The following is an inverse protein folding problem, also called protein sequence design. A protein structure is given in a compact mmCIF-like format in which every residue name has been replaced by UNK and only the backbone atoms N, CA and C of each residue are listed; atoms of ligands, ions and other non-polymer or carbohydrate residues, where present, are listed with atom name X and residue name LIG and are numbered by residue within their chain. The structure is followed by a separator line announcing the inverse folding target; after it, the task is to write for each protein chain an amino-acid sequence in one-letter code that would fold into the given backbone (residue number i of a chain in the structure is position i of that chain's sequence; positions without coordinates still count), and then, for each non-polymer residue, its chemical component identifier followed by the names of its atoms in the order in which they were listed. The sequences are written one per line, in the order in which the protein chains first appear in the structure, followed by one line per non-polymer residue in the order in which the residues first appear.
data_IF_215613034593
#
_entry.id   IF_215613034593
#
_cell.length_a   1.000
_cell.length_b   1.000
_cell.length_c   1.000
_cell.angle_alpha   90.00
_cell.angle_beta   90.00
_cell.angle_gamma   90.00
#
_symmetry.space_group_name_H-M   'P 1'
#
loop_
_entity.id
_entity.type
_entity.pdbx_description
1 polymer ?
#
# COMPACT_ATOMS: atom_id res chain seq x y z
N UNK A 1 11.10 31.72 51.41
CA UNK A 1 12.46 31.49 51.09
C UNK A 1 12.32 29.45 50.59
N UNK A 2 11.96 29.44 51.66
CA UNK A 2 12.38 27.46 51.68
C UNK A 2 11.58 26.52 51.03
N UNK A 3 10.43 26.97 50.65
CA UNK A 3 9.20 27.02 49.61
C UNK A 3 9.74 26.29 48.13
N UNK A 4 10.37 27.39 48.15
CA UNK A 4 10.73 27.86 46.47
C UNK A 4 11.91 27.10 46.27
N UNK A 5 12.88 26.55 47.27
CA UNK A 5 13.90 25.60 47.09
C UNK A 5 13.64 24.36 46.44
N UNK A 6 12.58 24.20 47.53
CA UNK A 6 12.60 22.40 47.33
C UNK A 6 11.97 22.13 45.83
N UNK A 7 10.78 23.21 45.64
CA UNK A 7 10.32 22.73 44.13
C UNK A 7 11.47 22.77 42.87
N UNK A 8 12.46 23.61 43.21
CA UNK A 8 13.23 23.47 42.03
C UNK A 8 14.33 22.55 42.22
N UNK A 9 14.60 21.51 43.29
CA UNK A 9 15.20 20.80 43.57
C UNK A 9 14.18 19.79 43.24
N UNK A 10 13.13 19.02 42.98
CA UNK A 10 12.34 18.24 42.88
C UNK A 10 12.13 18.23 41.50
N UNK A 11 11.98 19.59 40.42
CA UNK A 11 12.06 19.58 39.44
C UNK A 11 13.48 18.72 38.55
N UNK A 12 14.48 19.52 38.89
CA UNK A 12 15.72 18.69 38.71
C UNK A 12 16.11 17.08 38.95
N UNK A 13 15.66 16.59 39.83
CA UNK A 13 15.79 15.40 40.14
C UNK A 13 14.71 14.64 39.29
N UNK A 14 13.62 14.82 38.53
CA UNK A 14 12.67 14.39 37.66
C UNK A 14 12.89 14.43 36.63
N UNK A 15 13.58 15.41 36.00
CA UNK A 15 14.55 15.89 34.92
C UNK A 15 15.33 14.80 34.52
N UNK A 16 16.25 14.44 35.43
CA UNK A 16 18.16 13.79 35.62
C UNK A 16 17.37 12.22 34.97
N UNK A 17 16.41 11.79 36.25
CA UNK A 17 15.85 10.81 36.26
C UNK A 17 15.09 10.31 34.56
N UNK A 18 14.75 11.01 34.86
CA UNK A 18 13.60 10.94 32.76
C UNK A 18 15.06 11.09 31.47
N UNK A 19 16.05 11.78 31.76
CA UNK A 19 17.33 11.68 30.66
C UNK A 19 17.89 10.21 31.27
N UNK A 20 18.17 10.11 32.76
CA UNK A 20 18.76 8.32 32.78
C UNK A 20 18.15 7.63 31.94
N UNK A 21 16.78 7.76 32.42
CA UNK A 21 16.02 6.30 32.04
C UNK A 21 15.56 6.28 30.45
N UNK A 22 15.88 7.27 29.62
CA UNK A 22 15.81 7.18 28.50
C UNK A 22 17.61 7.07 28.35
N UNK A 23 18.28 7.39 28.55
CA UNK A 23 19.69 6.77 27.98
C UNK A 23 20.17 5.73 28.32
N UNK A 24 19.38 5.01 29.51
CA UNK A 24 19.21 3.28 29.40
C UNK A 24 18.33 2.96 28.51
N UNK A 25 17.12 3.08 28.23
CA UNK A 25 16.70 2.60 27.53
C UNK A 25 17.25 2.57 25.71
N UNK A 26 18.42 3.46 25.34
CA UNK A 26 18.99 3.65 24.31
C UNK A 26 19.81 2.87 24.60
N UNK A 27 20.69 2.65 25.44
CA UNK A 27 21.93 1.36 25.65
C UNK A 27 21.15 0.19 25.56
N UNK A 28 20.16 -0.13 26.24
CA UNK A 28 19.28 -1.25 25.71
C UNK A 28 19.35 -1.42 24.88
N UNK A 29 18.30 -0.83 23.65
CA UNK A 29 18.39 -1.24 22.55
C UNK A 29 19.38 -1.45 21.58
N UNK A 30 20.81 -0.88 21.95
CA UNK A 30 21.88 -0.78 21.40
C UNK A 30 22.51 -2.43 21.63
N UNK A 31 22.38 -2.86 22.75
CA UNK A 31 23.22 -4.17 23.14
C UNK A 31 22.03 -5.41 22.83
N UNK A 32 20.96 -4.80 22.90
CA UNK A 32 20.37 -6.40 22.37
C UNK A 32 20.41 -6.51 21.23
N UNK A 33 20.71 -5.83 20.10
CA UNK A 33 20.66 -6.17 18.36
C UNK A 33 21.84 -6.79 18.22
N UNK A 34 21.53 -8.36 17.53
CA UNK A 34 22.47 -9.26 16.96
C UNK A 34 23.00 -8.49 15.57
N UNK A 35 24.13 -8.42 15.44
CA UNK A 35 25.03 -8.29 14.65
C UNK A 35 24.59 -9.00 13.34
N UNK A 36 24.60 -8.23 12.14
CA UNK A 36 24.15 -8.70 11.17
C UNK A 36 24.87 -10.41 10.57
N UNK A 37 26.29 -10.10 10.63
CA UNK A 37 26.89 -11.52 10.55
C UNK A 37 26.47 -12.84 11.32
N UNK A 38 25.65 -12.45 11.95
CA UNK A 38 25.77 -13.47 13.22
C UNK A 38 23.90 -14.07 12.98
N UNK A 39 23.39 -13.00 11.78
CA UNK A 39 21.82 -13.54 11.38
C UNK A 39 21.88 -14.62 10.91
N UNK A 40 20.50 -16.12 10.70
CA UNK A 40 20.73 -16.51 9.59
C UNK A 40 20.23 -15.99 8.27
N UNK A 41 20.43 -16.48 7.28
CA UNK A 41 20.09 -15.75 5.61
C UNK A 41 19.00 -16.72 5.11
N UNK A 42 18.15 -15.79 5.20
CA UNK A 42 16.76 -16.58 4.03
C UNK A 42 16.10 -15.52 3.04
N UNK A 43 16.20 -15.46 1.91
CA UNK A 43 15.48 -15.16 0.79
C UNK A 43 14.03 -14.60 1.13
N UNK A 44 13.50 -13.49 0.79
CA UNK A 44 12.37 -13.17 0.87
C UNK A 44 11.58 -13.92 -0.45
N UNK A 45 10.39 -14.49 0.26
CA UNK A 45 8.90 -14.33 -0.51
C UNK A 45 8.69 -13.77 -1.06
N UNK A 46 8.76 -13.38 -2.68
CA UNK A 46 8.35 -12.20 -3.29
C UNK A 46 6.97 -12.30 -4.04
N UNK A 47 6.07 -11.75 -3.30
CA UNK A 47 4.43 -11.90 -4.27
C UNK A 47 4.25 -10.98 -5.00
N UNK A 48 3.24 -11.33 -5.94
CA UNK A 48 2.93 -10.21 -6.85
C UNK A 48 1.42 -9.89 -6.65
N UNK A 49 0.62 -8.65 -6.76
CA UNK A 49 -0.82 -8.52 -6.51
C UNK A 49 -1.72 -9.46 -7.12
N UNK A 50 -2.83 -9.89 -6.75
CA UNK A 50 -3.52 -9.39 -5.32
C UNK A 50 -2.52 -10.31 -4.31
N UNK A 51 -1.67 -10.96 -4.48
CA UNK A 51 -1.35 -12.41 -3.57
C UNK A 51 -0.11 -11.71 -2.42
N UNK A 52 0.09 -11.92 -1.42
CA UNK A 52 0.86 -11.83 -0.48
C UNK A 52 1.34 -12.68 -0.02
N UNK A 53 3.04 -12.52 0.60
CA UNK A 53 3.56 -14.16 1.45
C UNK A 53 3.08 -14.60 2.41
N UNK A 54 3.48 -15.24 2.26
CA UNK A 54 2.57 -15.97 4.31
C UNK A 54 3.27 -15.60 5.44
N UNK A 55 2.58 -15.65 6.51
CA UNK A 55 2.62 -15.33 7.30
C UNK A 55 3.96 -15.48 8.16
N UNK A 56 5.29 -14.96 8.39
CA UNK A 56 6.47 -15.62 9.43
C UNK A 56 6.28 -16.39 10.52
N UNK A 57 6.43 -17.26 10.41
CA UNK A 57 6.83 -18.37 11.53
C UNK A 57 7.74 -18.30 12.53
N UNK A 58 8.51 -17.30 11.88
CA UNK A 58 10.24 -17.63 12.42
C UNK A 58 9.93 -16.67 13.83
N UNK A 59 10.15 -16.91 15.01
CA UNK A 59 10.57 -16.19 15.94
C UNK A 59 11.55 -15.09 16.15
N UNK A 60 12.63 -15.83 15.41
CA UNK A 60 13.99 -14.84 15.92
C UNK A 60 14.28 -13.92 14.61
N UNK A 61 15.31 -12.80 14.63
CA UNK A 61 15.51 -11.71 13.04
C UNK A 61 15.92 -12.99 12.66
N UNK A 62 16.29 -12.70 11.21
CA UNK A 62 17.00 -12.76 10.35
C UNK A 62 17.83 -12.07 9.55
N UNK A 63 18.58 -12.13 8.19
CA UNK A 63 19.37 -11.55 7.07
C UNK A 63 18.51 -11.59 6.25
N UNK A 64 17.13 -11.19 5.80
CA UNK A 64 16.56 -11.11 4.57
C UNK A 64 16.98 -10.93 3.63
N UNK A 65 17.35 -11.62 2.22
CA UNK A 65 17.52 -11.08 0.70
C UNK A 65 16.71 -10.71 -0.04
N UNK A 66 16.53 -9.42 -0.49
CA UNK A 66 15.33 -9.21 -1.54
C UNK A 66 16.24 -8.75 -2.67
N UNK A 67 15.44 -9.13 -3.63
CA UNK A 67 16.15 -9.21 -5.27
C UNK A 67 14.84 -8.51 -6.00
N UNK A 68 15.45 -7.63 -6.37
CA UNK A 68 14.76 -6.65 -7.39
C UNK A 68 15.80 -6.52 -8.53
N UNK A 69 14.96 -6.53 -9.73
CA UNK A 69 15.59 -5.48 -11.31
C UNK A 69 14.59 -4.49 -11.57
N UNK A 70 15.45 -4.12 -12.21
CA UNK A 70 14.33 -2.94 -12.77
C UNK A 70 14.52 -3.36 -14.08
N UNK A 71 12.69 -3.06 -14.78
CA UNK A 71 12.58 -3.79 -16.26
C UNK A 71 11.45 -2.65 -16.80
N UNK A 72 11.95 -2.33 -18.27
CA UNK A 72 11.26 -1.28 -19.03
C UNK A 72 10.12 -2.78 -19.09
N UNK A 73 8.97 -2.48 -19.45
CA UNK A 73 8.19 -3.26 -20.25
C UNK A 73 6.67 -2.62 -20.60
N UNK A 74 6.34 -3.03 -22.25
CA UNK A 74 4.57 -2.39 -22.44
C UNK A 74 3.82 -3.52 -22.29
N UNK A 75 2.67 -2.76 -21.34
CA UNK A 75 1.96 -3.17 -20.88
C UNK A 75 0.50 -2.44 -21.39
N UNK A 76 -0.99 -3.21 -21.20
CA UNK A 76 -2.41 -2.42 -20.76
C UNK A 76 -2.10 -1.45 -19.88
N UNK A 77 -2.64 -0.34 -19.38
CA UNK A 77 -3.01 0.57 -18.40
C UNK A 77 -4.61 -0.02 -18.65
N UNK A 78 -5.41 -0.16 -19.83
CA UNK A 78 -6.20 -0.79 -20.37
C UNK A 78 -6.65 -1.16 -21.95
N UNK A 79 -7.27 -1.91 -21.72
CA UNK A 79 -8.02 -3.03 -22.97
C UNK A 79 -7.96 -1.95 -24.21
N UNK A 80 -6.57 -2.26 -25.12
CA UNK A 80 -6.14 -1.55 -26.28
C UNK A 80 -5.18 -0.31 -25.78
N UNK A 81 -4.98 0.14 -24.67
CA UNK A 81 -4.42 1.57 -24.29
C UNK A 81 -2.82 0.93 -23.89
N UNK A 82 -2.07 0.94 -24.62
CA UNK A 82 -0.26 0.05 -24.19
C UNK A 82 -0.09 1.56 -23.93
N UNK A 83 0.93 1.15 -22.54
CA UNK A 83 1.96 2.07 -21.93
C UNK A 83 3.29 1.55 -21.76
N UNK A 84 4.42 2.11 -21.99
CA UNK A 84 5.56 1.65 -21.57
C UNK A 84 5.59 2.12 -19.95
N UNK A 85 5.32 0.84 -18.68
CA UNK A 85 5.84 0.78 -17.66
C UNK A 85 7.38 0.68 -17.02
N UNK A 86 7.87 1.16 -16.26
CA UNK A 86 8.74 1.48 -15.73
C UNK A 86 8.74 0.37 -14.05
N UNK A 87 9.01 -0.59 -14.34
CA UNK A 87 9.07 -1.80 -12.92
C UNK A 87 10.27 -2.83 -12.09
N UNK A 88 9.57 -2.97 -11.12
CA UNK A 88 10.88 -3.77 -10.50
C UNK A 88 9.90 -5.32 -10.65
N UNK A 89 10.92 -6.10 -10.90
CA UNK A 89 10.45 -7.73 -11.42
C UNK A 89 9.55 -8.02 -12.24
N UNK A 90 9.13 -6.87 -13.17
CA UNK A 90 8.48 -6.97 -14.65
C UNK A 90 6.67 -6.84 -14.08
N UNK A 91 6.10 -6.01 -12.69
CA UNK A 91 5.12 -5.60 -12.49
C UNK A 91 4.73 -4.89 -11.80
N UNK A 92 3.92 -4.01 -12.05
CA UNK A 92 3.16 -2.90 -11.54
C UNK A 92 1.77 -3.32 -10.85
N UNK A 93 1.87 -3.05 -9.83
CA UNK A 93 2.39 -2.69 -8.55
C UNK A 93 4.13 -3.90 -8.25
N UNK A 94 4.80 -3.45 -7.84
CA UNK A 94 6.00 -4.17 -7.86
C UNK A 94 5.60 -5.40 -6.47
N UNK A 95 6.61 -6.32 -6.14
CA UNK A 95 6.59 -7.55 -5.51
C UNK A 95 6.06 -6.91 -4.10
N UNK A 96 5.20 -7.88 -3.02
CA UNK A 96 5.01 -7.56 -1.50
C UNK A 96 6.14 -8.06 -1.52
N UNK A 97 6.72 -7.66 -0.41
CA UNK A 97 8.20 -7.46 0.54
C UNK A 97 7.65 -7.97 2.10
N UNK A 98 7.59 -9.36 3.32
CA UNK A 98 7.18 -9.47 4.08
C UNK A 98 8.64 -9.46 4.99
N UNK A 99 8.40 -9.29 5.92
CA UNK A 99 9.71 -8.91 6.66
C UNK A 99 9.45 -9.01 7.85
N UNK A 100 9.90 -9.08 8.94
CA UNK A 100 9.72 -9.06 10.95
C UNK A 100 10.66 -8.16 11.85
N UNK A 101 10.16 -7.54 12.36
CA UNK A 101 10.59 -6.23 13.10
C UNK A 101 12.20 -7.34 13.88
N UNK A 102 13.19 -6.31 14.01
CA UNK A 102 14.29 -6.62 14.33
C UNK A 102 15.33 -7.62 12.84
N UNK A 103 14.55 -7.94 11.72
CA UNK A 103 15.11 -7.98 10.40
C UNK A 103 16.26 -7.17 9.63
N UNK A 104 17.66 -7.71 9.63
CA UNK A 104 18.63 -7.22 8.65
C UNK A 104 17.66 -7.75 7.24
N UNK A 105 17.06 -6.34 6.48
CA UNK A 105 16.52 -6.50 4.80
C UNK A 105 18.06 -6.16 4.39
N UNK A 106 18.72 -6.88 3.46
CA UNK A 106 19.85 -6.92 2.42
C UNK A 106 19.26 -6.94 1.28
N UNK A 107 18.80 -5.48 0.27
CA UNK A 107 18.37 -5.59 -0.82
C UNK A 107 19.15 -5.50 -2.05
N UNK A 108 19.02 -6.15 -2.80
CA UNK A 108 20.01 -5.75 -3.79
C UNK A 108 18.96 -5.26 -5.25
N UNK A 109 19.53 -4.73 -5.86
CA UNK A 109 19.05 -3.89 -6.80
C UNK A 109 19.54 -4.34 -8.57
N UNK A 110 19.00 -4.83 -9.35
CA UNK A 110 19.84 -4.92 -10.88
C UNK A 110 19.13 -3.79 -11.61
N UNK A 111 20.09 -3.72 -12.48
CA UNK A 111 19.24 -2.99 -13.45
C UNK A 111 20.20 -3.35 -14.75
N UNK A 112 19.60 -3.52 -15.76
CA UNK A 112 19.79 -5.01 -17.03
C UNK A 112 20.55 -3.52 -17.66
N UNK A 113 21.63 -3.92 -18.77
CA UNK A 113 22.59 -3.46 -19.84
C UNK A 113 21.57 -2.58 -20.93
N UNK A 114 20.49 -3.25 -20.74
CA UNK A 114 19.40 -2.66 -21.79
C UNK A 114 18.54 -1.53 -21.43
N UNK A 115 18.30 -1.52 -20.51
CA UNK A 115 17.91 -0.22 -19.64
C UNK A 115 18.39 1.30 -19.76
N UNK A 116 17.19 2.13 -20.11
CA UNK A 116 17.79 3.10 -20.28
C UNK A 116 17.99 4.35 -19.47
N UNK A 117 17.75 4.65 -18.03
CA UNK A 117 17.90 5.35 -16.94
C UNK A 117 18.38 4.44 -15.81
N UNK A 118 18.64 5.07 -14.99
CA UNK A 118 19.55 4.78 -13.51
C UNK A 118 18.13 4.67 -12.88
N UNK A 119 18.37 3.73 -11.75
CA UNK A 119 17.04 3.54 -10.76
C UNK A 119 17.50 2.85 -9.59
N UNK A 120 16.99 3.61 -8.39
CA UNK A 120 17.30 3.10 -7.20
C UNK A 120 15.83 2.69 -6.25
N UNK A 121 16.14 2.56 -5.00
CA UNK A 121 14.71 2.54 -4.07
C UNK A 121 14.98 2.75 -2.85
N UNK A 122 13.98 3.86 -2.68
CA UNK A 122 13.33 4.41 -1.56
C UNK A 122 12.54 3.72 -1.04
N UNK A 123 13.07 3.57 0.83
CA UNK A 123 11.91 2.40 1.34
C UNK A 123 11.64 3.29 2.90
N UNK A 124 10.28 3.78 2.75
CA UNK A 124 9.52 3.86 3.54
C UNK A 124 9.90 3.41 5.01
N UNK A 125 10.39 2.28 4.85
CA UNK A 125 10.65 1.67 6.47
C UNK A 125 12.12 1.78 6.57
N UNK A 126 12.86 2.32 5.90
CA UNK A 126 14.68 1.95 6.27
C UNK A 126 14.79 3.53 7.01
N UNK A 127 15.32 3.21 7.95
CA UNK A 127 15.88 4.57 8.78
C UNK A 127 17.25 4.83 8.42
N UNK A 128 16.86 5.19 7.09
CA UNK A 128 18.02 5.73 6.30
C UNK A 128 18.04 6.71 5.34
N UNK A 129 18.91 7.85 5.31
CA UNK A 129 18.83 8.33 4.51
C UNK A 129 18.33 8.55 2.90
N UNK A 130 17.35 9.14 2.53
CA UNK A 130 16.70 8.83 1.45
C UNK A 130 16.24 7.62 1.34
N UNK A 131 15.70 6.95 2.37
CA UNK A 131 15.33 5.64 2.71
C UNK A 131 15.96 4.31 1.37
N UNK A 132 17.74 4.96 1.89
CA UNK A 132 18.35 4.25 0.90
C UNK A 132 18.84 4.71 -0.53
N UNK A 133 18.13 5.17 -1.37
CA UNK A 133 17.98 5.69 -2.62
C UNK A 133 19.82 5.75 -3.04
N UNK A 134 20.60 6.47 -2.53
CA UNK A 134 21.63 7.27 -2.56
C UNK A 134 22.48 5.63 -2.44
N UNK A 135 22.21 4.75 -1.56
CA UNK A 135 22.97 3.51 -1.52
C UNK A 135 22.63 2.36 -2.70
N UNK A 136 21.20 2.50 -3.20
CA UNK A 136 20.89 1.88 -4.03
C UNK A 136 21.04 1.99 -5.26
N UNK A 137 21.78 2.95 -6.11
CA UNK A 137 21.51 3.95 -7.48
C UNK A 137 22.33 2.95 -8.44
N UNK A 138 21.44 2.20 -8.83
CA UNK A 138 21.91 1.80 -9.58
C UNK A 138 21.68 2.13 -11.68
N UNK A 139 22.71 1.84 -12.63
CA UNK A 139 23.04 2.31 -13.66
C UNK A 139 22.77 0.81 -14.54
N UNK A 140 22.26 1.61 -15.86
CA UNK A 140 22.28 0.55 -17.01
C UNK A 140 23.38 -0.45 -16.75
N UNK A 141 23.29 -1.58 -16.36
CA UNK A 141 24.17 -2.92 -16.25
C UNK A 141 24.95 -3.31 -15.35
N UNK A 142 24.71 -2.49 -14.32
CA UNK A 142 24.51 -2.07 -13.02
C UNK A 142 23.89 -2.83 -11.71
N UNK A 143 24.53 -3.67 -10.89
CA UNK A 143 24.12 -3.93 -9.80
C UNK A 143 24.16 -3.32 -8.16
N UNK A 144 23.59 -3.13 -7.21
CA UNK A 144 23.85 -2.47 -6.34
C UNK A 144 23.34 -3.39 -4.82
N UNK A 145 23.93 -3.25 -3.75
CA UNK A 145 23.26 -3.74 -2.65
C UNK A 145 23.38 -2.87 -1.11
N UNK A 146 22.31 -3.26 -1.01
CA UNK A 146 22.48 -1.71 0.65
C UNK A 146 21.60 -3.05 1.35
N UNK A 147 21.90 -2.49 2.91
CA UNK A 147 20.80 -3.38 3.57
C UNK A 147 20.25 -2.18 4.92
N UNK A 148 19.34 -2.35 5.85
CA UNK A 148 18.93 -1.62 6.79
C UNK A 148 18.17 -3.12 7.71
N UNK A 149 18.13 -1.82 8.61
CA UNK A 149 17.25 -2.98 10.24
C UNK A 149 15.89 -2.46 9.64
N UNK A 150 14.93 -3.29 9.66
CA UNK A 150 13.37 -3.30 9.73
C UNK A 150 12.98 -2.88 11.61
N UNK A 151 13.13 -1.66 12.18
CA UNK A 151 13.11 -1.41 13.34
C UNK A 151 11.38 -0.84 13.62
N UNK A 152 10.64 -0.46 12.86
CA UNK A 152 9.41 -0.09 13.23
C UNK A 152 8.20 -1.35 12.55
N UNK A 153 7.67 -1.81 12.87
CA UNK A 153 6.37 -2.31 12.21
C UNK A 153 5.28 -1.28 12.06
N UNK A 154 4.64 -2.42 10.65
CA UNK A 154 3.90 -1.59 10.38
C UNK A 154 4.11 -1.63 8.62
N UNK A 155 3.08 -1.24 7.56
CA UNK A 155 3.04 -1.36 6.31
C UNK A 155 3.65 -0.44 5.32
N UNK A 156 4.47 -0.35 5.09
CA UNK A 156 4.79 1.06 4.01
C UNK A 156 5.18 0.91 2.27
N UNK A 157 5.12 2.03 1.63
CA UNK A 157 5.37 2.04 0.52
C UNK A 157 6.99 1.65 0.16
N UNK A 158 7.67 1.42 -1.05
CA UNK A 158 8.40 1.62 -1.43
C UNK A 158 8.82 1.75 -2.84
N UNK A 159 9.51 2.83 -3.41
CA UNK A 159 9.60 3.12 -5.02
C UNK A 159 10.84 3.63 -5.32
N UNK A 160 10.81 3.52 -6.60
CA UNK A 160 12.12 4.22 -7.03
C UNK A 160 12.37 5.49 -6.74
N UNK A 161 13.38 6.03 -6.31
CA UNK A 161 14.19 6.88 -5.49
C UNK A 161 14.73 8.08 -6.48
N UNK A 162 14.95 7.53 -7.71
CA UNK A 162 16.01 8.00 -8.49
C UNK A 162 14.52 9.50 -9.03
N UNK A 163 15.77 10.69 -9.63
CA UNK A 163 14.93 12.09 -9.63
C UNK A 163 15.02 12.03 -11.21
N UNK A 164 13.77 12.55 -12.11
CA UNK A 164 12.94 13.32 -11.47
C UNK A 164 11.28 11.85 -10.53
N UNK A 165 11.53 11.81 -9.13
CA UNK A 165 11.01 10.74 -8.85
C UNK A 165 9.04 10.42 -8.92
N UNK A 166 8.67 11.66 -9.34
CA UNK A 166 7.43 11.47 -9.74
C UNK A 166 7.15 11.00 -11.26
N UNK A 167 8.16 11.00 -12.23
CA UNK A 167 8.04 10.15 -13.03
C UNK A 167 8.20 8.63 -12.90
N UNK A 168 9.10 8.34 -12.22
CA UNK A 168 9.45 6.74 -11.75
C UNK A 168 8.05 6.26 -11.06
N UNK A 169 7.64 7.20 -10.23
CA UNK A 169 6.27 6.26 -9.66
C UNK A 169 5.26 6.45 -10.09
N UNK A 170 5.17 7.54 -11.66
CA UNK A 170 3.99 7.22 -12.30
C UNK A 170 4.24 6.39 -13.59
N UNK A 171 5.11 5.87 -13.77
CA UNK A 171 5.33 5.34 -14.65
C UNK A 171 5.63 3.69 -14.16
N UNK A 172 5.05 3.50 -12.66
CA UNK A 172 4.98 2.00 -12.10
C UNK A 172 5.94 1.54 -11.22
N UNK A 173 6.86 2.30 -10.68
CA UNK A 173 8.28 1.60 -9.98
C UNK A 173 7.63 1.77 -8.35
N UNK A 174 6.89 1.13 -8.08
CA UNK A 174 6.51 1.29 -6.26
C UNK A 174 5.49 -0.10 -6.16
N UNK A 175 5.99 -0.60 -4.65
CA UNK A 175 5.36 -1.62 -3.63
C UNK A 175 5.34 -1.67 -2.61
N UNK A 176 4.49 -2.50 -1.72
CA UNK A 176 4.53 -2.28 -0.57
C UNK A 176 5.45 -3.69 0.44
N UNK A 177 6.04 -2.59 1.39
CA UNK A 177 6.89 -3.86 2.53
C UNK A 177 5.81 -3.27 3.83
N UNK A 178 5.42 -4.92 4.02
CA UNK A 178 5.07 -5.12 5.24
C UNK A 178 6.33 -5.35 6.51
N UNK A 179 6.01 -4.71 7.52
CA UNK A 179 7.48 -4.96 8.68
C UNK A 179 6.04 -5.40 10.10
N UNK A 180 6.32 -6.82 10.04
CA UNK A 180 5.66 -7.72 10.86
C UNK A 180 5.98 -7.49 12.66
N UNK A 181 5.25 -6.71 13.09
CA UNK A 181 5.24 -7.16 15.09
C UNK A 181 6.12 -8.22 15.33
N UNK A 182 7.02 -8.42 16.00
CA UNK A 182 7.45 -9.31 17.06
C UNK A 182 6.65 -10.59 17.31
N UNK A 183 5.80 -10.25 17.90
CA UNK A 183 4.45 -11.12 18.28
C UNK A 183 3.61 -11.63 16.60
N UNK A 184 3.71 -10.79 15.50
CA UNK A 184 2.87 -11.20 14.24
C UNK A 184 1.69 -10.60 14.19
N UNK A 185 1.15 -10.60 13.17
CA UNK A 185 -0.31 -10.13 13.19
C UNK A 185 -1.31 -10.76 13.54
N UNK A 186 -2.43 -10.18 13.49
CA UNK A 186 -4.02 -10.92 14.66
C UNK A 186 -4.12 -12.09 13.04
N UNK A 187 -4.72 -12.64 12.98
CA UNK A 187 -5.16 -14.12 12.20
C UNK A 187 -5.99 -14.03 11.34
N UNK A 188 -6.19 -13.69 10.21
CA UNK A 188 -7.18 -13.36 9.14
C UNK A 188 -7.16 -15.13 8.46
N UNK A 189 -8.80 -15.28 7.95
CA UNK A 189 -8.27 -16.25 6.57
C UNK A 189 -7.88 -15.62 5.31
N UNK A 190 -7.97 -14.53 4.73
CA UNK A 190 -7.53 -13.90 3.55
C UNK A 190 -6.91 -12.43 3.61
N UNK A 191 -5.34 -12.63 3.05
CA UNK A 191 -5.19 -11.29 2.84
C UNK A 191 -4.51 -11.04 1.64
N UNK A 192 -5.05 -9.74 1.29
CA UNK A 192 -5.19 -9.17 -0.32
C UNK A 192 -4.04 -8.07 -0.19
N UNK A 193 -3.28 -7.84 -1.48
CA UNK A 193 -2.53 -6.85 -2.06
C UNK A 193 -3.23 -5.72 -2.35
N UNK A 194 -3.64 -4.41 -2.18
CA UNK A 194 -4.47 -3.75 -3.04
C UNK A 194 -3.44 -2.15 -3.04
N UNK A 195 -2.85 -2.01 -4.48
CA UNK A 195 -2.26 -0.89 -4.98
C UNK A 195 -3.18 0.48 -5.44
N UNK A 196 -3.14 1.35 -5.17
CA UNK A 196 -3.95 2.46 -6.09
C UNK A 196 -2.67 3.35 -6.19
N UNK A 197 -2.92 4.05 -7.78
CA UNK A 197 -1.96 4.42 -9.09
C UNK A 197 -2.64 5.34 -9.68
N UNK A 198 -1.70 6.62 -10.65
CA UNK A 198 -2.33 7.18 -11.12
C UNK A 198 -1.38 7.14 -12.64
N UNK A 199 -2.02 7.30 -13.52
CA UNK A 199 -1.28 7.96 -14.57
C UNK A 199 -1.81 8.90 -15.63
N UNK A 200 -1.04 9.92 -15.85
CA UNK A 200 -0.86 10.94 -16.70
C UNK A 200 -0.11 10.57 -18.26
N UNK A 201 -1.04 10.21 -18.99
CA UNK A 201 -0.76 10.03 -20.06
C UNK A 201 -1.11 10.98 -21.07
N UNK A 202 -0.70 11.13 -22.80
CA UNK A 202 -1.07 11.62 -24.13
C UNK A 202 -0.43 10.46 -25.12
N UNK A 203 -0.44 10.79 -26.17
CA UNK A 203 -0.10 10.78 -27.47
C UNK A 203 1.35 10.63 -27.62
N UNK A 204 1.84 9.22 -27.92
CA UNK A 204 3.38 9.17 -27.96
C UNK A 204 3.29 9.42 -29.76
N UNK A 205 4.83 9.40 -30.18
CA UNK A 205 5.62 9.42 -31.60
C UNK A 205 4.31 8.16 -32.53
N UNK A 206 5.29 6.87 -31.63
CA UNK A 206 4.17 6.05 -31.83
C UNK A 206 2.59 5.79 -31.50
N UNK A 207 1.22 5.67 -32.27
CA UNK A 207 0.15 6.29 -31.68
C UNK A 207 -0.69 5.21 -31.27
N UNK A 208 0.17 3.93 -31.09
CA UNK A 208 -0.35 2.70 -30.51
C UNK A 208 0.04 2.78 -29.24
N UNK A 209 1.33 3.34 -28.48
CA UNK A 209 1.52 3.43 -27.25
C UNK A 209 1.79 4.80 -26.48
N UNK A 210 1.26 4.99 -25.77
CA UNK A 210 0.66 6.42 -24.66
C UNK A 210 2.43 6.42 -23.77
N UNK A 211 2.63 7.83 -23.77
CA UNK A 211 4.14 8.27 -23.39
C UNK A 211 3.24 9.34 -21.80
N UNK A 212 4.34 8.54 -20.81
CA UNK A 212 4.15 10.04 -20.03
C UNK A 212 3.85 11.39 -20.21
N UNK A 213 2.83 12.41 -19.20
CA UNK A 213 2.52 13.76 -20.03
C UNK A 213 2.65 14.34 -18.29
N UNK A 214 3.85 15.11 -18.52
CA UNK A 214 4.78 16.08 -17.37
C UNK A 214 3.56 17.06 -16.75
N UNK A 215 3.16 17.42 -18.14
CA UNK A 215 1.96 18.89 -17.82
C UNK A 215 0.97 18.27 -16.72
N UNK A 216 -0.08 17.23 -16.85
CA UNK A 216 -1.25 16.55 -16.69
C UNK A 216 -0.39 16.38 -15.41
N UNK A 217 1.08 15.83 -14.91
CA UNK A 217 0.82 15.17 -13.67
C UNK A 217 1.71 16.69 -12.78
N UNK A 218 1.86 17.70 -13.51
CA UNK A 218 2.18 18.74 -12.34
C UNK A 218 0.94 19.71 -12.21
N UNK A 219 -0.01 19.24 -13.20
CA UNK A 219 -1.57 19.99 -13.01
C UNK A 219 -2.61 18.84 -11.90
N UNK A 220 -1.73 18.12 -11.68
CA UNK A 220 -2.72 16.89 -10.79
C UNK A 220 -4.00 16.23 -11.87
N UNK A 221 -3.96 15.96 -13.09
CA UNK A 221 -4.90 15.87 -13.96
C UNK A 221 -4.54 14.45 -14.45
N UNK A 222 -5.40 13.31 -13.59
CA UNK A 222 -4.71 11.80 -14.08
C UNK A 222 -5.87 11.44 -15.11
N UNK A 223 -5.22 10.84 -16.13
CA UNK A 223 -6.64 10.38 -17.14
C UNK A 223 -6.75 9.14 -16.40
N UNK A 224 -5.61 8.13 -15.94
CA UNK A 224 -6.38 6.67 -15.44
C UNK A 224 -5.82 7.40 -13.64
N UNK A 225 -7.05 6.63 -12.94
CA UNK A 225 -6.91 6.21 -11.20
C UNK A 225 -7.27 4.85 -11.02
N UNK A 226 -6.28 3.90 -10.89
CA UNK A 226 -6.59 2.64 -10.99
C UNK A 226 -6.12 1.63 -9.85
N UNK A 227 -6.65 0.64 -9.41
CA UNK A 227 -5.76 -0.65 -8.27
C UNK A 227 -4.97 -1.66 -9.47
N UNK A 228 -4.17 -1.77 -8.51
CA UNK A 228 -3.03 -2.82 -8.82
C UNK A 228 -2.52 -3.00 -10.45
N UNK A 229 -2.40 -1.58 -11.07
CA UNK A 229 -1.77 -0.99 -12.19
C UNK A 229 -2.54 -1.00 -13.01
N UNK A 230 -3.62 -1.42 -13.66
CA UNK A 230 -4.73 -1.25 -14.66
C UNK A 230 -6.03 -0.99 -14.76
N UNK A 231 -6.78 -0.84 -14.99
CA UNK A 231 -8.35 -0.77 -15.39
C UNK A 231 -8.61 -2.36 -15.38
N UNK A 232 -9.34 -2.80 -14.21
CA UNK A 232 -9.82 -4.29 -14.35
C UNK A 232 -9.38 -4.52 -14.04
N UNK A 233 -7.98 -4.40 -12.93
CA UNK A 233 -7.26 -5.18 -12.41
C UNK A 233 -7.75 -6.50 -11.41
N UNK A 234 -8.85 -6.09 -10.71
CA UNK A 234 -9.32 -6.47 -9.99
C UNK A 234 -10.82 -6.65 -9.98
N UNK A 235 -11.47 -6.60 -11.20
CA UNK A 235 -13.16 -6.87 -11.32
C UNK A 235 -13.62 -8.31 -12.04
N UNK A 236 -14.41 -8.81 -12.26
CA UNK A 236 -15.04 -9.58 -13.38
C UNK A 236 -14.19 -11.22 -12.68
N UNK A 237 -13.60 -11.67 -14.16
CA UNK A 237 -13.13 -12.51 -13.36
C UNK A 237 -11.55 -12.70 -12.47
N UNK A 238 -11.31 -11.51 -12.91
CA UNK A 238 -9.79 -10.95 -10.79
C UNK A 238 -9.98 -10.66 -10.03
N UNK A 239 -11.99 -10.42 -9.81
CA UNK A 239 -12.65 -9.91 -8.51
C UNK A 239 -11.91 -10.97 -7.07
N UNK A 240 -11.64 -10.34 -6.28
CA UNK A 240 -10.85 -11.08 -4.99
C UNK A 240 -12.20 -12.27 -4.76
N UNK A 241 -11.81 -13.43 -3.95
CA UNK A 241 -12.76 -14.09 -3.09
C UNK A 241 -12.56 -14.24 -1.93
N UNK A 242 -13.68 -14.95 -1.47
CA UNK A 242 -13.93 -15.10 0.29
C UNK A 242 -14.88 -15.77 0.40
N UNK A 243 -15.54 -16.51 1.44
CA UNK A 243 -16.55 -16.93 1.93
C UNK A 243 -17.49 -16.69 3.23
N UNK A 244 -18.43 -16.06 3.54
CA UNK A 244 -19.22 -16.22 4.39
C UNK A 244 -18.44 -16.99 5.80
N UNK A 245 -18.46 -15.95 7.14
CA UNK A 245 -17.66 -16.69 7.95
C UNK A 245 -16.21 -15.91 7.80
N UNK A 246 -15.74 -15.28 6.88
CA UNK A 246 -13.93 -15.08 6.44
C UNK A 246 -13.66 -13.67 7.01
N UNK A 247 -12.58 -13.83 8.34
CA UNK A 247 -11.96 -12.60 8.20
C UNK A 247 -10.67 -12.13 7.20
N UNK A 248 -10.94 -10.98 6.89
CA UNK A 248 -10.69 -10.38 5.89
C UNK A 248 -9.59 -9.24 6.19
N UNK A 249 -8.05 -9.47 5.50
CA UNK A 249 -6.94 -8.29 5.73
C UNK A 249 -6.75 -8.19 4.59
N UNK A 250 -6.65 -6.37 3.88
CA UNK A 250 -6.40 -5.93 2.96
C UNK A 250 -5.28 -5.08 3.52
N UNK A 251 -4.08 -5.33 2.34
CA UNK A 251 -2.62 -4.04 2.65
C UNK A 251 -3.36 -3.40 1.42
N UNK A 252 -3.98 -2.30 1.73
CA UNK A 252 -3.42 -0.85 0.87
C UNK A 252 -2.10 -0.20 1.01
N UNK A 253 -2.42 0.00 -0.90
CA UNK A 253 -1.45 1.39 -0.40
C UNK A 253 -1.45 2.40 -1.45
N UNK A 254 -0.83 3.70 -1.57
CA UNK A 254 -1.39 4.81 -2.35
C UNK A 254 0.08 4.76 -2.86
N UNK A 255 0.36 4.76 -3.96
CA UNK A 255 1.43 5.33 -4.87
C UNK A 255 1.06 7.00 -5.09
N UNK A 256 0.31 7.02 -5.53
CA UNK A 256 -0.24 8.63 -6.47
C UNK A 256 0.37 8.67 -7.87
N UNK A 257 1.47 9.41 -7.67
CA UNK A 257 2.13 10.72 -7.04
C UNK A 257 1.06 11.58 -5.87
N UNK A 258 0.29 11.60 -6.95
CA UNK A 258 -0.54 13.18 -6.41
C UNK A 258 -1.50 12.87 -5.54
N UNK A 259 -2.59 12.13 -5.91
CA UNK A 259 -3.87 12.38 -5.22
C UNK A 259 -3.98 11.17 -3.94
N UNK A 260 -4.94 11.96 -2.84
CA UNK A 260 -5.04 10.92 -1.54
C UNK A 260 -6.31 9.95 -2.08
N UNK A 261 -6.29 8.89 -1.62
CA UNK A 261 -7.31 7.58 -1.85
C UNK A 261 -8.83 8.15 -0.44
N UNK A 262 -9.59 7.62 -0.58
CA UNK A 262 -10.53 7.62 -0.15
C UNK A 262 -11.38 6.17 -0.27
N UNK A 263 -9.91 5.21 0.71
CA UNK A 263 -10.84 4.23 0.93
C UNK A 263 -11.75 3.69 1.16
N UNK A 264 -12.97 3.02 0.67
CA UNK A 264 -14.33 2.16 1.09
C UNK A 264 -14.51 0.99 0.34
N UNK A 265 -15.12 -0.06 1.10
CA UNK A 265 -16.04 -1.21 0.71
C UNK A 265 -17.21 -0.80 0.49
N UNK A 266 -18.13 -1.00 -0.32
CA UNK A 266 -19.55 -0.62 -0.61
C UNK A 266 -19.84 -1.54 0.03
N UNK A 267 -21.18 -1.74 1.29
CA UNK A 267 -21.87 -2.56 1.62
C UNK A 267 -21.01 -3.44 2.98
N UNK A 268 -19.65 -2.55 3.43
CA UNK A 268 -18.89 -3.36 4.76
C UNK A 268 -18.16 -2.02 4.85
N UNK A 269 -18.78 -2.11 6.85
CA UNK A 269 -17.10 -1.09 7.74
C UNK A 269 -16.48 -1.88 8.04
N UNK A 270 -15.42 -1.37 7.58
CA UNK A 270 -13.89 -2.17 8.18
C UNK A 270 -14.12 -1.96 9.82
N UNK A 271 -13.60 -3.08 10.59
CA UNK A 271 -13.37 -3.82 11.96
C UNK A 271 -12.52 -3.03 12.79
N UNK A 272 -11.61 -2.94 11.60
CA UNK A 272 -10.35 -2.66 12.24
C UNK A 272 -9.45 -1.61 10.68
N UNK A 273 -8.91 -0.40 11.57
CA UNK A 273 -7.98 0.47 10.39
C UNK A 273 -6.72 0.61 11.07
N UNK A 274 -5.68 0.17 10.47
CA UNK A 274 -4.36 0.67 11.13
C UNK A 274 -4.08 1.93 10.01
N UNK A 275 -4.07 2.60 11.27
CA UNK A 275 -3.62 4.15 10.90
C UNK A 275 -2.82 4.68 10.12
N UNK A 276 -2.66 4.74 8.48
CA UNK A 276 -1.38 5.08 8.08
C UNK A 276 -0.56 3.72 7.86
N UNK A 277 -1.28 3.03 8.03
CA UNK A 277 -0.27 1.50 8.08
C UNK A 277 0.33 1.23 9.24
N UNK A 278 0.47 2.02 10.44
CA UNK A 278 1.53 2.03 11.46
C UNK A 278 0.49 0.90 12.59
N UNK A 279 0.47 1.07 13.66
CA UNK A 279 0.43 0.08 14.76
C UNK A 279 -0.90 1.25 15.28
N UNK A 280 -1.34 2.29 15.06
CA UNK A 280 -2.12 2.65 15.75
C UNK A 280 -3.72 2.01 15.28
N UNK A 281 -5.08 2.01 15.87
CA UNK A 281 -6.42 1.48 14.95
C UNK A 281 -7.06 1.98 15.60
N UNK A 282 -8.09 2.34 14.50
CA UNK A 282 -9.58 2.85 14.62
C UNK A 282 -10.50 1.78 14.37
N UNK A 283 -11.44 1.55 14.78
CA UNK A 283 -12.34 1.14 15.17
C UNK A 283 -13.76 0.98 14.04
N UNK A 284 -14.38 0.34 13.54
CA UNK A 284 -16.04 0.72 12.82
C UNK A 284 -15.86 1.61 11.67
N UNK A 285 -15.14 1.70 11.20
CA UNK A 285 -14.62 2.72 10.42
C UNK A 285 -15.17 2.46 8.73
N UNK A 286 -15.87 3.49 8.33
CA UNK A 286 -16.50 3.36 6.83
C UNK A 286 -15.78 3.53 5.66
N UNK A 287 -14.60 4.57 5.57
CA UNK A 287 -14.04 4.93 4.51
C UNK A 287 -12.89 5.59 5.50
N UNK A 288 -11.31 5.17 4.78
CA UNK A 288 -9.89 5.26 5.28
C UNK A 288 -9.55 6.52 4.46
N UNK A 289 -8.52 7.35 4.74
CA UNK A 289 -8.03 8.39 3.88
C UNK A 289 -6.28 7.87 3.65
N UNK A 290 -6.07 7.31 2.65
CA UNK A 290 -4.67 6.94 2.61
C UNK A 290 -3.67 8.36 1.52
N UNK A 291 -2.79 9.11 2.33
CA UNK A 291 -2.40 9.55 1.44
C UNK A 291 -0.90 9.45 0.61
N UNK A 292 -0.86 10.52 -0.82
CA UNK A 292 -0.05 10.14 -2.00
C UNK A 292 1.15 9.24 -1.17
N UNK A 293 1.56 8.45 -1.39
CA UNK A 293 3.16 7.58 -0.65
C UNK A 293 2.73 7.01 0.74
N UNK A 294 1.48 6.82 1.16
CA UNK A 294 1.10 6.15 2.02
C UNK A 294 0.41 4.83 2.08
N UNK A 295 0.01 4.55 3.10
CA UNK A 295 -0.58 3.24 3.31
C UNK A 295 -1.11 2.55 4.00
N UNK A 296 -2.48 1.71 4.75
CA UNK A 296 -3.16 1.27 5.97
C UNK A 296 -3.46 -0.34 5.17
N UNK A 297 -3.84 -0.95 6.33
CA UNK A 297 -4.32 -2.12 6.42
C UNK A 297 -5.93 -2.33 7.58
N UNK A 298 -6.38 -3.19 6.77
CA UNK A 298 -7.92 -2.85 6.67
C UNK A 298 -8.73 -4.40 7.44
N UNK A 299 -9.42 -4.46 8.25
CA UNK A 299 -9.35 -6.12 8.24
C UNK A 299 -11.49 -5.79 8.76
N UNK A 300 -11.71 -6.92 8.36
CA UNK A 300 -13.79 -6.76 8.56
C UNK A 300 -13.80 -8.68 8.37
N UNK A 301 -14.96 -8.70 8.80
CA UNK A 301 -15.49 -10.21 8.71
C UNK A 301 -16.96 -9.82 7.94
N UNK A 302 -16.06 -10.94 6.88
CA UNK A 302 -17.32 -11.15 5.86
C UNK A 302 -18.72 -11.76 6.25
N UNK A 303 -19.79 -11.28 6.52
CA UNK A 303 -20.98 -11.89 7.26
C UNK A 303 -22.11 -12.07 5.97
N UNK A 304 -22.08 -11.51 4.98
CA UNK A 304 -22.80 -11.53 4.15
C UNK A 304 -22.54 -11.93 2.73
N UNK A 305 -23.18 -12.96 2.04
CA UNK A 305 -22.73 -13.18 0.55
C UNK A 305 -22.90 -12.20 -0.09
N UNK A 306 -22.44 -12.45 -1.46
CA UNK A 306 -22.49 -11.07 -2.59
C UNK A 306 -21.28 -10.50 -3.06
N UNK A 307 -21.32 -9.85 -4.26
CA UNK A 307 -20.57 -8.63 -4.94
C UNK A 307 -20.29 -8.02 -4.05
N UNK A 308 -19.18 -7.22 -3.32
CA UNK A 308 -18.72 -6.16 -2.74
C UNK A 308 -17.67 -5.31 -3.28
N UNK A 309 -18.10 -4.07 -3.64
CA UNK A 309 -17.31 -3.78 -4.81
C UNK A 309 -16.52 -2.21 -3.88
N UNK A 310 -15.06 -2.48 -3.42
CA UNK A 310 -13.97 -1.43 -3.03
C UNK A 310 -13.90 -0.59 -4.13
N UNK A 311 -13.42 0.91 -3.97
CA UNK A 311 -13.23 2.47 -4.42
C UNK A 311 -12.58 3.04 -3.66
N UNK A 312 -11.95 4.45 -4.44
CA UNK A 312 -11.42 5.29 -3.99
C UNK A 312 -12.88 6.02 -4.20
N UNK A 313 -13.30 6.89 -3.34
CA UNK A 313 -14.89 7.34 -2.91
C UNK A 313 -14.54 9.05 -3.66
N UNK A 314 -13.72 9.27 -3.84
CA UNK A 314 -13.56 10.21 -4.95
C UNK A 314 -14.71 9.84 -6.30
N UNK A 315 -15.52 9.43 -6.13
CA UNK A 315 -16.32 8.76 -7.06
C UNK A 315 -16.18 8.51 -8.30
N UNK A 316 -16.21 9.50 -8.95
CA UNK A 316 -15.29 10.10 -10.17
C UNK A 316 -13.90 8.78 -10.83
N UNK A 317 -13.07 8.66 -9.76
CA UNK A 317 -12.01 8.03 -9.76
C UNK A 317 -12.51 6.66 -10.44
N UNK A 318 -13.29 6.01 -9.42
CA UNK A 318 -14.30 4.65 -9.87
C UNK A 318 -14.21 4.22 -11.57
N UNK A 319 -14.70 5.55 -12.03
CA UNK A 319 -14.75 5.09 -13.34
C UNK A 319 -13.46 5.62 -14.56
N UNK A 320 -12.85 5.90 -13.53
CA UNK A 320 -11.16 5.91 -14.42
C UNK A 320 -10.56 4.59 -13.90
N UNK A 321 -11.15 3.91 -13.20
CA UNK A 321 -10.90 2.46 -12.93
C UNK A 321 -10.22 2.62 -11.10
N UNK A 322 -10.47 3.03 -10.14
CA UNK A 322 -10.32 2.93 -9.09
C UNK A 322 -11.69 2.19 -8.21
N UNK A 323 -11.63 0.88 -8.88
CA UNK A 323 -12.39 0.32 -8.27
C UNK A 323 -11.58 -1.51 -8.47
N UNK A 324 -12.54 -2.23 -7.51
CA UNK A 324 -12.03 -3.84 -7.44
C UNK A 324 -13.03 -4.59 -6.54
N UNK A 325 -13.62 -5.94 -6.89
CA UNK A 325 -14.63 -6.64 -6.28
C UNK A 325 -14.22 -7.67 -5.17
N UNK A 326 -14.47 -8.05 -4.43
CA UNK A 326 -14.55 -9.89 -3.97
C UNK A 326 -16.27 -9.63 -3.46
N UNK A 327 -15.82 -11.30 -3.60
CA UNK A 327 -16.96 -11.86 -4.14
C UNK A 327 -16.64 -12.61 -2.66
N UNK A 328 -17.70 -12.84 -2.05
CA UNK A 328 -18.18 -13.34 -0.54
C UNK A 328 -19.06 -14.67 -1.32
N UNK A 329 -18.82 -15.81 -1.00
CA UNK A 329 -19.93 -16.91 -1.46
C UNK A 329 -20.31 -17.93 -0.31
N UNK A 330 -21.54 -18.15 0.09
CA UNK A 330 -22.22 -18.95 1.49
C UNK A 330 -23.84 -18.51 1.13
N UNK A 331 -23.91 -19.08 2.46
CA UNK A 331 -25.68 -18.60 2.76
C UNK A 331 -25.86 -17.33 3.42
N UNK A 332 -26.84 -16.59 2.51
CA UNK A 332 -27.50 -15.68 3.00
C UNK A 332 -28.18 -16.10 4.66
N UNK A 333 -27.81 -14.54 5.10
CA UNK A 333 -28.46 -14.66 6.34
C UNK A 333 -29.11 -13.00 6.68
N UNK A 334 -30.70 -13.46 6.96
CA UNK A 334 -31.81 -12.55 6.49
C UNK A 334 -31.62 -11.83 8.08
N UNK A 335 -31.26 -12.49 9.37
CA UNK A 335 -31.09 -11.42 10.20
C UNK A 335 -30.08 -10.26 10.37
N UNK A 336 -29.21 -10.42 9.29
CA UNK A 336 -28.51 -9.33 8.55
C UNK A 336 -28.87 -8.47 7.97
N UNK A 337 -28.98 -9.16 6.70
CA UNK A 337 -29.55 -8.31 4.99
C UNK A 337 -30.89 -9.14 4.54
N UNK A 338 -31.72 -8.81 4.57
CA UNK A 338 -33.24 -8.97 3.99
C UNK A 338 -33.08 -9.28 2.61
N UNK A 339 -32.62 -8.47 1.74
CA UNK A 339 -32.68 -8.30 0.83
C UNK A 339 -34.21 -7.04 0.13
N UNK A 340 -34.66 -7.30 -0.75
CA UNK A 340 -35.45 -6.56 -1.05
C UNK A 340 -36.98 -6.84 -0.24
N UNK A 341 -37.69 -6.45 0.83
CA UNK A 341 -38.54 -7.19 1.02
C UNK A 341 -39.96 -6.67 0.82
N UNK A 342 -39.97 -5.52 0.08
CA UNK A 342 -41.26 -5.11 -0.97
C UNK A 342 -41.42 -3.97 -2.01
N UNK A 343 -41.83 -3.91 -2.62
CA UNK A 343 -42.04 -2.94 -3.79
C UNK A 343 -43.20 -2.35 -4.34
N UNK A 344 -43.58 -1.21 -4.15
CA UNK A 344 -45.21 -1.07 -3.94
C UNK A 344 -45.14 0.40 -5.27
N UNK A 345 -46.04 0.42 -6.13
CA UNK A 345 -46.11 1.40 -7.29
C UNK A 345 -46.16 2.81 -6.40
N UNK A 346 -45.75 3.78 -6.37
CA UNK A 346 -45.26 5.15 -5.86
C UNK A 346 -46.60 6.02 -6.30
N UNK A 347 -47.80 6.33 -6.50
CA UNK A 347 -48.54 6.71 -6.97
C UNK A 347 -48.92 8.10 -6.31
N UNK A 348 -47.82 9.38 -6.26
CA UNK A 348 -48.09 10.55 -5.45
C UNK A 348 -48.04 11.22 -7.16
N UNK A 349 -49.16 12.13 -7.34
CA UNK A 349 -49.09 13.05 -8.36
C UNK A 349 -48.11 14.09 -7.87
N UNK A 350 -46.73 13.83 -8.36
CA UNK A 350 -45.49 15.16 -8.88
C UNK A 350 -45.61 15.37 -9.69
N UNK A 351 -46.21 16.95 -9.53
CA UNK A 351 -46.38 18.02 -10.82
C UNK A 351 -45.14 18.05 -11.59
N UNK A 352 -43.74 17.83 -10.74
CA UNK A 352 -42.62 18.45 -11.01
C UNK A 352 -41.51 17.42 -11.28
N UNK A 353 -42.43 16.19 -11.47
CA UNK A 353 -41.51 14.81 -12.27
C UNK A 353 -41.07 14.74 -13.52
N UNK A 354 -41.20 15.73 -14.44
CA UNK A 354 -41.15 16.26 -15.86
C UNK A 354 -39.86 17.08 -16.10
N UNK A 355 -39.42 17.36 -14.98
CA UNK A 355 -38.60 18.34 -15.20
C UNK A 355 -36.68 17.47 -15.14
N UNK A 356 -36.15 17.73 -15.79
CA UNK A 356 -35.06 16.72 -16.06
C UNK A 356 -35.33 15.13 -16.21
N UNK A 357 -35.45 15.20 -17.53
CA UNK A 357 -35.21 13.90 -18.23
C UNK A 357 -33.85 13.95 -19.05
N UNK A 358 -33.07 14.88 -18.72
CA UNK A 358 -31.73 14.76 -19.00
C UNK A 358 -30.64 14.30 -18.93
N UNK A 359 -30.74 13.21 -18.09
CA UNK A 359 -29.17 12.79 -17.89
C UNK A 359 -29.50 10.79 -18.18
N UNK A 360 -29.81 10.63 -19.21
CA UNK A 360 -29.34 8.90 -19.45
C UNK A 360 -28.08 9.00 -20.14
N UNK A 361 -27.55 8.14 -19.23
CA UNK A 361 -25.82 7.65 -19.85
C UNK A 361 -26.10 6.36 -19.49
#
# INVERSE_FOLDING_TARGET
MKKTMLAVMLGSIMAVNSVQAVENQLKNVNESVVPMAQLPTVEAELTFAPNVPKPIERTTPAKVVVKLEALEKVMEIESGVKFKYWTFNGSTPAPFIRVREGDMVEVQLSNPVNGKMPHSLDFHSAAAPEGGALASQAAPGKSTTFAFRATAPGLYLYHCGTMPVGIHIGKGMFGLMLVEPKEGLSKVDKEFYIMQNEFYVKDGANPELKVFDMAKAEYELPDYVVFNGKVGALTDENALKAKVGDKVRFFVGNAGPNKISSFHLIGRTFDTVYVEGGTLQNHHVQTTLIPSGGTTMVEMQMNVPGKYTFVDHSIFRAEKGAKGNIIVEGETNKEIYTGKIKEENYDKHNPDANVDAGFVH
#
